data_IF_060289457739
#
_entry.id   IF_060289457739
#
_cell.length_a   1.000
_cell.length_b   1.000
_cell.length_c   1.000
_cell.angle_alpha   90.00
_cell.angle_beta   90.00
_cell.angle_gamma   90.00
#
_symmetry.space_group_name_H-M   'P 1'
#
loop_
_entity.id
_entity.type
_entity.pdbx_description
1 polymer ?
#
# COMPACT_ATOMS: atom_id res chain seq x y z
N UNK A 1 -13.11 -14.00 -8.12
CA UNK A 1 -11.93 -15.10 -8.28
C UNK A 1 -11.13 -14.36 -7.25
N UNK A 2 -10.25 -14.93 -6.19
CA UNK A 2 -9.33 -14.59 -5.23
C UNK A 2 -8.06 -13.89 -5.90
N UNK A 3 -7.54 -12.66 -5.38
CA UNK A 3 -5.96 -12.41 -5.85
C UNK A 3 -5.11 -12.98 -4.56
N UNK A 4 -4.12 -13.42 -5.18
CA UNK A 4 -2.91 -13.27 -4.27
C UNK A 4 -1.96 -12.15 -4.07
N UNK A 5 -1.46 -11.48 -3.25
CA UNK A 5 -0.61 -10.68 -2.98
C UNK A 5 0.72 -10.84 -3.63
N UNK A 6 1.66 -10.21 -4.54
CA UNK A 6 3.08 -10.61 -4.65
C UNK A 6 3.65 -9.97 -3.32
N UNK A 7 3.44 -8.82 -2.78
CA UNK A 7 4.64 -8.56 -1.45
C UNK A 7 4.50 -10.00 -0.47
N UNK A 8 3.39 -10.86 -0.85
CA UNK A 8 4.12 -12.30 0.46
C UNK A 8 5.67 -12.59 0.21
N UNK A 9 6.29 -12.69 -1.50
CA UNK A 9 7.14 -12.91 -1.61
C UNK A 9 7.72 -12.37 -2.50
N UNK A 10 7.90 -11.53 -2.71
CA UNK A 10 8.97 -10.27 -3.46
C UNK A 10 10.18 -10.12 -3.01
N UNK A 11 9.85 -10.22 -1.64
CA UNK A 11 11.34 -9.96 -0.63
C UNK A 11 12.32 -11.10 -0.72
N UNK A 12 11.83 -12.21 -1.37
CA UNK A 12 12.67 -13.33 -1.25
C UNK A 12 13.13 -13.63 -3.09
N UNK A 13 12.67 -12.92 -3.45
CA UNK A 13 13.67 -13.12 -4.93
C UNK A 13 14.17 -11.95 -5.72
N UNK A 14 14.71 -12.25 -6.82
CA UNK A 14 16.02 -10.59 -7.37
C UNK A 14 15.28 -11.28 -8.94
N UNK A 15 14.69 -12.07 -9.37
CA UNK A 15 13.98 -11.90 -10.42
C UNK A 15 12.59 -12.22 -10.38
N UNK A 16 11.53 -11.69 -11.38
CA UNK A 16 10.00 -11.59 -11.16
C UNK A 16 9.49 -13.01 -11.74
N UNK A 17 10.37 -13.56 -12.56
CA UNK A 17 9.44 -14.66 -13.45
C UNK A 17 9.39 -15.93 -12.40
N UNK A 18 11.05 -16.00 -11.89
CA UNK A 18 10.84 -16.86 -10.37
C UNK A 18 9.89 -16.57 -9.19
N UNK A 19 9.42 -15.17 -8.73
CA UNK A 19 8.62 -14.98 -8.12
C UNK A 19 7.30 -15.24 -8.50
N UNK A 20 7.06 -14.92 -9.79
CA UNK A 20 5.56 -15.30 -10.21
C UNK A 20 5.19 -16.69 -10.11
N UNK A 21 6.70 -17.35 -10.88
CA UNK A 21 6.18 -18.98 -11.10
C UNK A 21 5.85 -19.57 -9.55
N UNK A 22 6.57 -19.18 -8.58
CA UNK A 22 6.26 -19.35 -6.79
C UNK A 22 5.07 -19.61 -6.47
N UNK A 23 4.35 -18.15 -6.94
CA UNK A 23 2.83 -18.20 -6.76
C UNK A 23 1.96 -18.92 -7.40
N UNK A 24 2.01 -18.99 -8.87
CA UNK A 24 1.61 -20.71 -9.93
C UNK A 24 1.46 -21.58 -9.05
N UNK A 25 2.88 -21.89 -8.35
CA UNK A 25 3.13 -23.48 -8.05
C UNK A 25 2.44 -23.62 -6.65
N UNK A 26 1.48 -22.89 -5.76
CA UNK A 26 1.05 -22.71 -5.34
C UNK A 26 -0.50 -22.90 -5.65
N UNK A 27 -0.74 -22.79 -6.99
CA UNK A 27 -2.58 -22.73 -7.36
C UNK A 27 -2.71 -21.63 -7.81
N UNK A 28 -1.81 -20.55 -7.34
CA UNK A 28 -3.07 -19.05 -7.70
C UNK A 28 -1.92 -18.75 -8.94
N UNK A 29 -3.26 -18.69 -9.97
CA UNK A 29 -3.04 -17.69 -11.37
C UNK A 29 -3.62 -16.16 -11.67
N UNK A 30 -4.33 -15.84 -9.95
CA UNK A 30 -4.54 -14.16 -10.33
C UNK A 30 -4.22 -13.61 -8.91
N UNK A 31 -3.12 -12.91 -9.46
CA UNK A 31 -1.89 -12.82 -8.61
C UNK A 31 -2.08 -10.43 -8.52
N UNK A 32 -2.26 -10.05 -7.59
CA UNK A 32 -2.08 -8.46 -7.50
C UNK A 32 -0.72 -8.26 -7.08
N UNK A 33 -0.09 -7.47 -7.96
CA UNK A 33 1.55 -7.15 -7.86
C UNK A 33 1.56 -5.69 -7.20
N UNK A 34 1.95 -6.11 -6.18
CA UNK A 34 2.51 -5.30 -4.82
C UNK A 34 3.76 -4.24 -4.90
N UNK A 35 3.24 -3.26 -3.79
CA UNK A 35 4.87 -2.56 -3.46
C UNK A 35 6.41 -3.57 -3.04
N UNK A 36 7.47 -2.40 -2.91
CA UNK A 36 8.19 -2.98 -2.39
C UNK A 36 9.09 -3.67 -3.90
N UNK A 37 7.99 -3.81 -4.93
CA UNK A 37 8.72 -3.81 -6.26
C UNK A 37 10.04 -3.43 -6.77
N UNK A 38 11.13 -3.96 -7.34
CA UNK A 38 11.90 -2.80 -7.92
C UNK A 38 12.34 -3.64 -9.55
N UNK A 39 12.47 -2.40 -9.92
CA UNK A 39 12.70 -2.28 -11.23
C UNK A 39 13.25 -3.42 -12.24
N UNK A 40 14.12 -4.07 -11.32
CA UNK A 40 14.79 -5.08 -11.62
C UNK A 40 13.93 -6.16 -12.12
N UNK A 41 12.91 -6.51 -11.49
CA UNK A 41 12.03 -7.68 -11.63
C UNK A 41 10.95 -7.45 -12.87
N UNK A 42 10.66 -6.48 -13.27
CA UNK A 42 9.73 -5.93 -13.89
C UNK A 42 10.04 -6.73 -15.13
N UNK A 43 11.10 -7.16 -15.67
CA UNK A 43 11.21 -7.86 -17.40
C UNK A 43 10.62 -9.48 -16.83
N UNK A 44 10.81 -10.00 -15.58
CA UNK A 44 10.48 -11.38 -15.90
C UNK A 44 8.75 -11.44 -15.03
N UNK A 45 8.28 -10.53 -14.82
CA UNK A 45 7.23 -10.49 -14.43
C UNK A 45 6.55 -10.44 -15.79
N UNK A 46 6.62 -9.47 -16.63
CA UNK A 46 6.29 -9.02 -18.49
C UNK A 46 6.19 -9.86 -18.72
N UNK A 47 7.39 -11.20 -18.80
CA UNK A 47 8.08 -12.73 -19.25
C UNK A 47 6.75 -13.52 -19.02
N UNK A 48 6.56 -13.92 -17.80
CA UNK A 48 5.54 -14.38 -17.13
C UNK A 48 4.21 -13.95 -17.57
N UNK A 49 3.72 -12.55 -18.00
CA UNK A 49 2.39 -12.49 -18.27
C UNK A 49 2.07 -13.13 -19.45
N UNK A 50 3.48 -12.33 -20.43
CA UNK A 50 3.32 -12.99 -22.32
C UNK A 50 3.15 -14.03 -21.76
N UNK A 51 3.56 -14.87 -21.10
CA UNK A 51 3.72 -16.78 -21.23
C UNK A 51 2.14 -17.04 -20.60
N UNK A 52 1.14 -16.17 -20.18
CA UNK A 52 0.17 -16.56 -19.89
C UNK A 52 -0.18 -17.33 -18.71
N UNK A 53 0.93 -17.34 -17.94
CA UNK A 53 0.94 -18.13 -16.47
C UNK A 53 -0.29 -17.78 -15.62
N UNK A 54 -0.04 -16.33 -15.82
CA UNK A 54 -0.71 -15.63 -14.63
C UNK A 54 -2.07 -14.44 -15.24
N UNK A 55 -2.49 -14.16 -14.05
CA UNK A 55 -3.73 -13.00 -14.55
C UNK A 55 -3.34 -11.69 -13.37
N UNK A 56 -3.17 -10.42 -14.29
CA UNK A 56 -3.28 -9.47 -13.29
C UNK A 56 -4.40 -8.38 -12.53
N UNK A 57 -4.81 -9.26 -11.61
CA UNK A 57 -5.80 -8.63 -10.89
C UNK A 57 -6.11 -6.99 -10.59
N UNK A 58 -4.56 -6.33 -10.06
CA UNK A 58 -4.59 -5.20 -9.66
C UNK A 58 -3.12 -5.07 -9.74
N UNK A 59 -2.42 -4.16 -9.17
CA UNK A 59 -1.41 -2.90 -9.00
C UNK A 59 -1.42 -2.30 -7.79
N UNK A 60 -0.08 -2.57 -6.20
CA UNK A 60 -0.45 -1.49 -5.61
C UNK A 60 1.00 -0.21 -5.62
N UNK A 61 0.01 0.47 -5.31
CA UNK A 61 1.39 1.87 -5.73
C UNK A 61 1.88 1.84 -4.75
N UNK A 62 3.84 2.03 -4.85
CA UNK A 62 4.30 1.92 -6.36
C UNK A 62 4.55 0.82 -6.50
N UNK A 63 4.70 1.10 -8.12
CA UNK A 63 4.39 -0.32 -9.21
C UNK A 63 5.16 0.02 -10.12
N UNK A 64 6.84 -0.25 -10.37
CA UNK A 64 7.67 -0.61 -9.72
C UNK A 64 8.05 0.65 -8.11
N UNK A 65 8.24 0.05 -7.24
CA UNK A 65 8.79 0.98 -6.20
C UNK A 65 10.06 2.10 -6.44
N UNK A 66 10.22 3.31 -6.20
CA UNK A 66 10.91 4.35 -5.85
C UNK A 66 12.01 3.81 -5.94
N UNK A 67 13.22 4.10 -6.66
CA UNK A 67 14.91 3.20 -6.51
C UNK A 67 15.66 4.09 -6.04
N UNK A 68 15.20 5.10 -4.99
CA UNK A 68 15.91 5.82 -4.03
C UNK A 68 15.21 4.96 -2.52
N UNK A 69 14.03 4.24 -2.67
CA UNK A 69 13.52 3.16 -1.51
C UNK A 69 14.01 1.79 -1.46
N UNK A 70 14.69 1.18 -0.49
CA UNK A 70 15.28 -0.14 -0.36
C UNK A 70 14.39 -0.97 0.28
N UNK A 71 13.65 -0.31 0.84
CA UNK A 71 12.55 -1.17 2.19
C UNK A 71 11.37 -1.11 1.75
N UNK A 72 10.22 -2.02 2.13
CA UNK A 72 9.05 -2.05 1.38
C UNK A 72 8.01 -0.89 2.17
N UNK A 73 7.82 0.32 1.11
CA UNK A 73 7.55 1.55 1.51
C UNK A 73 5.96 1.95 1.23
N UNK A 74 4.92 1.24 0.68
CA UNK A 74 3.60 2.26 -0.06
C UNK A 74 3.55 3.45 0.39
N UNK A 75 3.91 4.24 1.25
CA UNK A 75 3.46 5.36 1.37
C UNK A 75 5.74 5.92 1.63
N UNK A 76 6.23 6.23 0.76
CA UNK A 76 7.27 6.90 0.08
C UNK A 76 6.79 7.94 -0.47
N UNK A 77 6.11 8.31 -0.77
CA UNK A 77 5.58 9.61 -0.50
C UNK A 77 4.51 9.91 -0.54
N UNK A 78 3.68 10.52 0.68
CA UNK A 78 2.40 10.75 0.80
C UNK A 78 1.81 11.99 0.26
N UNK A 79 0.64 12.12 -0.48
CA UNK A 79 -0.17 12.76 -0.84
C UNK A 79 -0.68 14.08 0.56
N UNK A 80 -0.69 13.26 1.78
CA UNK A 80 -0.36 14.13 3.00
C UNK A 80 0.45 15.10 3.06
N UNK A 81 1.85 15.17 2.56
CA UNK A 81 2.86 15.66 2.71
C UNK A 81 2.66 17.04 3.11
N UNK A 82 3.32 17.66 3.74
CA UNK A 82 3.66 19.39 3.91
C UNK A 82 4.19 19.68 2.84
N UNK A 83 5.40 18.88 1.95
CA UNK A 83 6.42 18.93 1.12
C UNK A 83 5.43 18.93 -0.22
N UNK A 84 5.18 20.21 -0.73
CA UNK A 84 5.11 20.15 -2.23
C UNK A 84 5.49 19.08 -3.09
N UNK A 85 7.00 19.36 -3.52
CA UNK A 85 7.73 18.23 -3.91
C UNK A 85 7.42 16.47 -3.63
N UNK A 86 6.81 16.10 -2.43
CA UNK A 86 7.19 14.84 -1.43
C UNK A 86 5.24 14.32 -2.63
N UNK A 87 4.08 15.34 -2.39
CA UNK A 87 2.76 15.31 -2.92
C UNK A 87 2.91 15.27 -4.51
N UNK A 88 4.00 15.91 -5.40
CA UNK A 88 4.15 15.91 -6.86
C UNK A 88 4.65 14.36 -7.45
N UNK A 89 5.78 13.91 -6.45
CA UNK A 89 6.62 12.72 -6.51
C UNK A 89 5.27 11.80 -6.56
N UNK A 90 4.60 11.94 -5.56
CA UNK A 90 3.63 10.46 -5.49
C UNK A 90 2.58 10.86 -6.37
N UNK A 91 1.88 11.84 -7.12
CA UNK A 91 1.19 12.16 -8.20
C UNK A 91 2.13 11.19 -9.62
N UNK A 92 2.76 11.95 -9.96
CA UNK A 92 4.23 11.12 -11.14
C UNK A 92 4.12 9.93 -10.85
N UNK A 93 4.61 9.03 -9.62
CA UNK A 93 4.79 7.73 -9.92
C UNK A 93 2.92 6.98 -9.82
N UNK A 94 2.43 7.84 -9.11
CA UNK A 94 1.07 6.79 -9.51
C UNK A 94 1.05 6.75 -11.20
N UNK A 95 0.83 7.91 -11.93
CA UNK A 95 0.50 7.90 -13.44
C UNK A 95 1.53 7.09 -13.75
N UNK A 96 3.00 6.92 -13.43
CA UNK A 96 3.56 5.67 -14.28
C UNK A 96 3.08 3.99 -13.81
N UNK A 97 2.59 4.04 -12.24
CA UNK A 97 2.18 2.49 -11.91
C UNK A 97 0.68 2.76 -13.13
N UNK A 98 -0.50 3.25 -13.11
CA UNK A 98 -0.66 3.43 -13.77
C UNK A 98 -1.13 3.09 -15.57
N UNK A 99 -0.04 3.56 -16.24
CA UNK A 99 0.90 3.20 -17.75
C UNK A 99 0.93 1.84 -17.73
N UNK A 100 1.78 1.15 -16.54
CA UNK A 100 2.07 -0.16 -16.27
C UNK A 100 0.99 -1.16 -15.78
N UNK A 101 -0.02 -0.67 -15.03
CA UNK A 101 -1.27 -1.21 -15.07
C UNK A 101 -2.17 -2.35 -16.11
N UNK A 102 -2.02 -0.60 -17.01
CA UNK A 102 -2.97 -0.86 -18.09
C UNK A 102 -1.90 -1.71 -19.28
N UNK A 103 -0.64 -2.22 -18.94
CA UNK A 103 0.11 -3.23 -19.76
C UNK A 103 -0.55 -4.27 -19.02
N UNK A 104 -0.47 -4.86 -18.04
CA UNK A 104 -1.01 -6.02 -17.46
C UNK A 104 -2.34 -6.35 -17.12
N UNK A 105 -3.32 -5.14 -17.86
CA UNK A 105 -4.45 -5.43 -18.09
C UNK A 105 -5.37 -5.29 -16.48
N UNK A 106 -4.52 -4.64 -15.54
CA UNK A 106 -5.14 -4.71 -14.33
C UNK A 106 -6.23 -3.89 -14.17
N UNK A 107 -7.28 -4.30 -13.16
CA UNK A 107 -8.41 -3.54 -12.80
C UNK A 107 -8.52 -2.97 -12.06
N UNK A 108 -7.59 -2.35 -11.19
CA UNK A 108 -7.59 -1.83 -10.17
C UNK A 108 -6.00 -1.23 -9.80
N UNK A 109 -6.03 -0.10 -9.11
CA UNK A 109 -4.71 0.18 -8.26
C UNK A 109 -5.23 0.56 -6.47
N UNK A 110 -4.33 0.07 -5.79
CA UNK A 110 -4.25 0.42 -4.63
C UNK A 110 -3.74 1.48 -4.28
N UNK A 111 -4.28 2.55 -3.35
CA UNK A 111 -3.58 4.09 -3.39
C UNK A 111 -3.27 3.88 -1.85
N UNK A 112 -2.30 4.56 -0.78
CA UNK A 112 -2.03 4.59 0.66
C UNK A 112 -2.12 5.99 0.44
N UNK A 113 -3.08 6.78 0.52
CA UNK A 113 -3.40 8.52 0.56
C UNK A 113 -2.70 9.30 1.61
N UNK A 114 -1.63 8.39 2.24
CA UNK A 114 -0.96 9.35 3.22
C UNK A 114 -1.63 9.35 5.05
N UNK A 115 -0.70 10.10 5.67
CA UNK A 115 -1.37 10.07 6.96
C UNK A 115 -1.95 11.35 7.23
N UNK A 116 -2.59 11.66 8.65
CA UNK A 116 -2.83 12.20 9.38
C UNK A 116 -1.43 11.96 11.02
N UNK A 117 -0.97 13.09 11.29
CA UNK A 117 -0.18 12.87 12.36
C UNK A 117 -0.54 13.12 13.52
N UNK A 118 -1.31 12.14 14.12
CA UNK A 118 -1.32 11.64 15.36
C UNK A 118 -0.13 10.84 16.61
N UNK A 119 0.03 11.57 17.38
CA UNK A 119 0.72 10.99 18.34
C UNK A 119 0.35 9.47 19.10
N UNK A 120 0.77 7.91 18.35
CA UNK A 120 -0.03 6.85 18.92
C UNK A 120 0.01 6.85 20.19
N UNK A 121 1.27 7.05 20.81
CA UNK A 121 0.94 6.75 22.74
C UNK A 121 -0.03 7.70 23.10
N UNK A 122 -0.89 8.75 22.42
CA UNK A 122 -0.99 9.33 23.28
C UNK A 122 -2.78 9.12 22.66
N UNK A 123 -2.96 8.52 21.66
CA UNK A 123 -4.50 8.26 20.72
C UNK A 123 -4.44 6.59 20.87
N UNK A 124 -3.88 6.38 19.96
CA UNK A 124 -4.05 4.59 19.17
C UNK A 124 -3.57 3.46 20.51
N UNK A 125 -2.79 3.46 20.88
CA UNK A 125 -1.82 2.41 22.05
C UNK A 125 -2.99 2.57 23.56
N UNK A 126 -3.48 4.05 24.23
CA UNK A 126 -3.92 3.41 25.13
C UNK A 126 -5.74 2.96 24.83
N UNK A 127 -6.14 2.82 23.77
CA UNK A 127 -7.42 2.24 22.86
C UNK A 127 -7.15 0.94 22.71
N UNK A 128 -6.12 0.70 21.90
CA UNK A 128 -5.79 -1.00 22.19
C UNK A 128 -5.47 -1.62 23.17
N UNK A 129 -4.92 -1.07 24.10
CA UNK A 129 -4.59 -1.88 25.17
C UNK A 129 -6.16 -2.24 26.06
N UNK A 130 -7.06 -1.02 26.34
CA UNK A 130 -8.30 -1.06 26.76
C UNK A 130 -9.26 -1.73 26.16
N UNK A 131 -9.16 -2.83 24.90
CA UNK A 131 -9.64 -3.35 23.79
C UNK A 131 -8.88 -4.91 24.03
N UNK A 132 -7.67 -4.69 24.01
CA UNK A 132 -7.30 -5.92 24.70
C UNK A 132 -7.55 -6.78 25.85
N UNK A 133 -8.17 -5.55 27.18
CA UNK A 133 -8.66 -6.21 28.10
C UNK A 133 -10.13 -6.75 28.50
N UNK A 134 -10.67 -5.66 26.98
CA UNK A 134 -12.24 -6.47 27.00
C UNK A 134 -12.81 -5.06 27.64
N UNK A 135 -12.42 -3.62 27.33
CA UNK A 135 -13.00 -2.77 28.13
C UNK A 135 -13.17 -1.62 27.02
N UNK A 136 -13.90 -2.48 25.87
CA UNK A 136 -14.24 -1.40 24.45
C UNK A 136 -15.59 -1.18 24.76
N UNK A 137 -16.23 -1.44 25.75
CA UNK A 137 -17.79 -0.92 26.27
C UNK A 137 -17.88 -0.27 27.68
N UNK A 138 -16.78 0.11 27.92
CA UNK A 138 -16.25 0.85 29.48
C UNK A 138 -16.41 2.09 28.95
N UNK A 139 -17.14 3.13 30.17
CA UNK A 139 -17.60 4.58 29.83
C UNK A 139 -16.04 5.54 29.10
N UNK A 140 -14.72 4.80 30.46
CA UNK A 140 -13.68 5.77 30.33
C UNK A 140 -13.09 5.36 28.59
N UNK A 141 -13.54 3.92 28.01
CA UNK A 141 -13.08 4.09 26.28
C UNK A 141 -13.57 5.08 26.03
N UNK A 142 -15.21 4.97 26.06
CA UNK A 142 -16.21 5.76 25.18
C UNK A 142 -15.53 6.75 24.90
N UNK A 143 -15.55 7.48 26.08
CA UNK A 143 -14.97 9.09 26.34
C UNK A 143 -13.99 9.07 25.82
N UNK A 144 -12.87 8.38 25.63
CA UNK A 144 -11.35 8.48 25.06
C UNK A 144 -11.66 8.48 23.84
N UNK A 145 -11.91 7.64 23.16
CA UNK A 145 -12.24 7.49 21.50
C UNK A 145 -13.05 8.58 21.21
N UNK A 146 -14.30 9.13 21.70
CA UNK A 146 -14.81 10.54 21.34
C UNK A 146 -13.95 11.65 21.51
N UNK A 147 -13.33 12.00 22.38
CA UNK A 147 -11.70 13.25 22.26
C UNK A 147 -10.76 12.55 21.14
N UNK A 148 -10.36 11.50 20.77
CA UNK A 148 -9.44 10.77 20.09
C UNK A 148 -10.37 11.32 18.46
N UNK A 149 -11.10 11.15 18.60
CA UNK A 149 -12.35 11.46 16.86
C UNK A 149 -12.34 12.33 16.78
N UNK A 150 -12.62 13.29 17.91
CA UNK A 150 -12.97 15.09 17.76
C UNK A 150 -11.69 15.54 17.54
N UNK A 151 -10.29 15.15 18.01
CA UNK A 151 -9.03 15.65 17.65
C UNK A 151 -8.49 15.30 16.53
N UNK A 152 -9.11 13.83 15.95
CA UNK A 152 -8.73 13.91 14.28
C UNK A 152 -9.74 13.88 13.50
N UNK A 153 -10.52 15.19 13.44
CA UNK A 153 -11.85 15.53 12.80
C UNK A 153 -11.55 17.30 12.92
N UNK A 154 -10.77 17.11 13.66
CA UNK A 154 -10.07 18.60 13.87
C UNK A 154 -9.06 18.91 13.12
N UNK A 155 -8.09 17.94 12.85
CA UNK A 155 -6.90 18.18 12.39
C UNK A 155 -6.96 17.47 10.66
N UNK A 156 -7.83 16.78 10.83
CA UNK A 156 -7.63 16.08 9.31
C UNK A 156 -8.19 16.64 8.06
N UNK A 157 -8.68 17.90 8.29
CA UNK A 157 -8.90 18.89 6.64
C UNK A 157 -7.99 19.24 6.27
N UNK A 158 -7.04 19.66 6.67
CA UNK A 158 -5.51 19.78 5.96
C UNK A 158 -5.10 18.87 5.42
N UNK A 159 -4.88 18.04 6.20
CA UNK A 159 -4.17 16.53 5.15
C UNK A 159 -5.16 16.11 4.23
N UNK A 160 -6.65 15.76 4.24
CA UNK A 160 -7.16 15.72 3.23
C UNK A 160 -6.94 16.98 1.89
N UNK A 161 -7.16 18.33 2.13
CA UNK A 161 -7.14 19.16 1.79
C UNK A 161 -5.69 19.27 0.80
N UNK A 162 -4.69 18.26 1.19
CA UNK A 162 -3.28 18.42 0.45
C UNK A 162 -3.44 17.06 -0.32
N UNK A 163 -4.20 15.85 -0.04
CA UNK A 163 -4.03 14.68 -0.77
C UNK A 163 -5.02 14.76 -1.91
N UNK A 164 -6.20 15.78 -2.31
CA UNK A 164 -6.88 15.98 -3.31
C UNK A 164 -6.36 17.02 -3.95
#
# INVERSE_FOLDING_TARGET
MLAFSSCWNNSRHTDGESMIEEIVDLGFTNIELSHGMTIAKLPGIKKAYERGIFTCSGVHNYFPSPVEVMIDAPDAYEYTSHRPFDRQRAMDMTFRTLDLAAEFKAHYLVLHMGSVPLPSKKWTKPLTVMVSEGKQRDPDYIKYKHAFVKKREKVGPLYYHRAI
#
